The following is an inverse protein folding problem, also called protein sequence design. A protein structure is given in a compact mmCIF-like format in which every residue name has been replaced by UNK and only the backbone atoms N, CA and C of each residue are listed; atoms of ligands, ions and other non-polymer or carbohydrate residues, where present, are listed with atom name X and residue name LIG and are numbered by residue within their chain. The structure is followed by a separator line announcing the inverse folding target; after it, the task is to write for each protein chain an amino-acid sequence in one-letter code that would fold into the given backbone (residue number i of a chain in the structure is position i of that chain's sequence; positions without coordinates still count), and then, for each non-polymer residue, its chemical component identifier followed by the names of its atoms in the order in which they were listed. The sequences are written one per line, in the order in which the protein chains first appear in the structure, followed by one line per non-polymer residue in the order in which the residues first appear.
data_IF_783793322971
#
_entry.id   IF_783793322971
#
_cell.length_a   1.000
_cell.length_b   1.000
_cell.length_c   1.000
_cell.angle_alpha   90.00
_cell.angle_beta   90.00
_cell.angle_gamma   90.00
#
_symmetry.space_group_name_H-M   'P 1'
#
loop_
_entity.id
_entity.type
_entity.pdbx_description
1 polymer ?
#
# COMPACT_ATOMS: atom_id res chain seq x y z
N UNK A 1 -11.54 8.15 -61.40
CA UNK A 1 -12.24 9.19 -60.01
C UNK A 1 -12.86 7.90 -59.03
N UNK A 2 -13.44 7.31 -59.29
CA UNK A 2 -14.53 6.83 -58.08
C UNK A 2 -13.63 5.68 -57.13
N UNK A 3 -12.49 5.11 -57.76
CA UNK A 3 -11.57 3.90 -57.15
C UNK A 3 -10.84 4.87 -56.26
N UNK A 4 -10.50 5.72 -56.37
CA UNK A 4 -9.62 6.56 -56.08
C UNK A 4 -10.25 7.30 -54.53
N UNK A 5 -11.17 7.34 -54.43
CA UNK A 5 -12.31 8.09 -53.38
C UNK A 5 -12.70 7.20 -52.37
N UNK A 6 -12.96 5.74 -52.93
CA UNK A 6 -12.57 4.50 -52.08
C UNK A 6 -11.61 4.05 -51.22
N UNK A 7 -10.80 4.28 -52.06
CA UNK A 7 -9.21 3.59 -50.99
C UNK A 7 -9.20 4.82 -50.24
N UNK A 8 -9.64 5.84 -50.54
CA UNK A 8 -8.86 7.45 -49.44
C UNK A 8 -10.01 6.81 -48.36
N UNK A 9 -11.23 6.83 -48.48
CA UNK A 9 -12.62 5.99 -47.77
C UNK A 9 -11.87 5.13 -46.63
N UNK A 10 -11.73 4.06 -47.37
CA UNK A 10 -10.47 3.07 -46.54
C UNK A 10 -9.53 3.67 -45.72
N UNK A 11 -8.64 3.82 -46.20
CA UNK A 11 -7.63 4.63 -45.84
C UNK A 11 -8.03 5.24 -44.28
N UNK A 12 -8.86 6.20 -44.32
CA UNK A 12 -9.15 7.09 -43.22
C UNK A 12 -10.17 6.17 -42.24
N UNK A 13 -10.96 5.51 -43.02
CA UNK A 13 -11.25 4.27 -41.76
C UNK A 13 -10.30 3.67 -41.25
N UNK A 14 -8.99 2.98 -41.57
CA UNK A 14 -8.37 2.74 -41.00
C UNK A 14 -7.50 3.58 -39.84
N UNK A 15 -6.86 4.84 -40.50
CA UNK A 15 -6.47 5.81 -39.80
C UNK A 15 -7.12 6.76 -38.63
N UNK A 16 -8.61 6.35 -38.59
CA UNK A 16 -9.41 6.72 -37.29
C UNK A 16 -9.00 5.02 -35.61
N UNK A 17 -8.63 3.89 -36.37
CA UNK A 17 -8.22 2.80 -35.63
C UNK A 17 -6.99 2.60 -34.95
N UNK A 18 -5.66 3.89 -35.67
CA UNK A 18 -4.29 3.92 -34.99
C UNK A 18 -4.15 4.83 -34.28
N UNK A 19 -5.24 4.95 -33.63
CA UNK A 19 -4.98 6.16 -32.30
C UNK A 19 -5.29 5.40 -31.12
N UNK A 20 -4.95 4.04 -30.77
CA UNK A 20 -4.93 3.34 -29.82
C UNK A 20 -3.68 3.07 -28.90
N UNK A 21 -3.08 4.40 -28.54
CA UNK A 21 -2.28 4.54 -28.03
C UNK A 21 -1.80 3.31 -26.59
N UNK A 22 -1.31 2.49 -26.38
CA UNK A 22 -0.95 1.15 -25.75
C UNK A 22 0.60 1.50 -25.26
N UNK A 23 0.32 1.75 -23.62
CA UNK A 23 1.41 2.49 -23.15
C UNK A 23 2.34 1.11 -21.96
N UNK A 24 3.15 0.94 -21.90
CA UNK A 24 4.05 0.25 -21.61
C UNK A 24 4.97 1.38 -20.18
N UNK A 25 4.99 1.83 -18.85
CA UNK A 25 5.97 1.79 -18.47
C UNK A 25 6.40 1.22 -17.67
N UNK A 26 8.02 1.32 -17.27
CA UNK A 26 8.89 1.06 -16.08
C UNK A 26 8.80 2.14 -14.96
N UNK A 27 9.08 1.50 -14.00
CA UNK A 27 8.89 2.67 -12.57
C UNK A 27 9.40 1.55 -11.33
N UNK A 28 9.91 2.58 -10.24
CA UNK A 28 10.84 1.67 -9.38
C UNK A 28 10.64 2.64 -7.88
N UNK A 29 11.37 1.89 -6.95
CA UNK A 29 11.70 2.08 -5.80
C UNK A 29 13.06 1.77 -5.45
N UNK A 30 14.46 2.71 -5.20
CA UNK A 30 15.51 2.30 -4.46
C UNK A 30 14.94 3.16 -3.06
N UNK A 31 15.24 2.06 -2.14
CA UNK A 31 15.57 2.54 -0.41
C UNK A 31 16.29 2.32 0.37
N UNK A 32 17.57 2.63 0.80
CA UNK A 32 18.36 2.24 1.69
C UNK A 32 18.78 3.49 3.37
N UNK A 33 19.06 2.58 3.81
CA UNK A 33 19.35 2.91 5.18
C UNK A 33 20.13 2.73 6.15
N UNK A 34 20.98 3.62 6.54
CA UNK A 34 22.22 2.67 7.86
C UNK A 34 21.39 3.52 9.21
N UNK A 35 21.24 2.24 9.80
CA UNK A 35 20.70 2.41 11.32
C UNK A 35 20.24 1.58 11.74
N UNK A 36 19.42 1.26 12.84
CA UNK A 36 19.14 0.15 14.11
C UNK A 36 17.80 0.25 13.95
N UNK A 37 17.05 -0.93 13.78
CA UNK A 37 15.76 -1.41 14.08
C UNK A 37 15.35 -1.61 15.70
N UNK A 38 13.98 -0.90 16.33
CA UNK A 38 13.70 -1.39 16.88
C UNK A 38 13.63 -2.51 17.19
N UNK A 39 13.75 -3.11 18.28
CA UNK A 39 13.89 -4.59 18.63
C UNK A 39 15.16 -5.39 18.20
N UNK A 40 16.24 -4.68 17.49
CA UNK A 40 17.57 -4.85 17.23
C UNK A 40 18.74 -4.59 18.16
N UNK A 41 19.51 -4.82 18.32
CA UNK A 41 20.93 -4.03 18.72
C UNK A 41 21.84 -3.94 17.94
N UNK A 42 21.69 -5.09 16.74
CA UNK A 42 23.06 -4.56 15.03
C UNK A 42 22.51 -3.45 14.88
N UNK A 43 23.60 -2.74 14.25
CA UNK A 43 23.62 -1.57 13.48
C UNK A 43 23.94 -1.76 12.48
N UNK A 44 23.19 -1.38 11.18
CA UNK A 44 23.68 -1.77 9.76
C UNK A 44 23.38 -1.44 8.51
N UNK A 45 23.88 -1.59 7.42
CA UNK A 45 22.85 -0.85 6.12
C UNK A 45 21.74 -1.82 5.58
N UNK A 46 20.50 -1.51 5.73
CA UNK A 46 19.11 -2.45 5.22
C UNK A 46 17.96 -1.58 4.19
N UNK A 47 17.44 -2.82 3.73
CA UNK A 47 16.47 -2.48 2.54
C UNK A 47 15.35 -1.68 4.06
N UNK A 48 14.80 0.15 3.76
CA UNK A 48 13.70 0.04 4.46
C UNK A 48 12.25 -0.61 3.41
N UNK A 49 11.67 -1.61 4.20
CA UNK A 49 11.08 -2.08 3.13
C UNK A 49 9.66 -1.29 2.24
N UNK A 50 10.28 -1.81 0.59
CA UNK A 50 9.43 -0.71 -0.25
C UNK A 50 10.59 -0.43 -1.53
N UNK A 51 11.75 -0.83 -1.59
CA UNK A 51 12.30 -1.64 -3.06
C UNK A 51 11.65 -2.15 -3.52
N UNK A 52 11.50 -1.56 -5.07
CA UNK A 52 10.84 -2.82 -5.93
C UNK A 52 10.86 -2.07 -7.56
N UNK A 53 10.64 -3.06 -8.54
CA UNK A 53 10.97 -3.08 -10.05
C UNK A 53 9.67 -2.74 -10.19
N UNK A 54 8.60 -2.10 -10.70
CA UNK A 54 7.58 -2.16 -11.34
C UNK A 54 7.39 -2.04 -12.54
N UNK A 55 6.36 -2.73 -13.36
CA UNK A 55 5.80 -2.41 -15.15
C UNK A 55 4.27 -2.53 -14.66
N UNK A 56 3.96 -1.67 -15.96
CA UNK A 56 2.60 -0.86 -16.08
C UNK A 56 2.27 -1.21 -17.39
N UNK A 57 1.30 -1.22 -18.00
CA UNK A 57 0.44 -0.85 -19.15
C UNK A 57 -0.85 -0.68 -18.88
N UNK A 58 -1.22 0.35 -19.84
CA UNK A 58 -2.64 0.81 -20.64
C UNK A 58 -3.06 0.22 -21.95
N UNK A 59 -3.58 -0.96 -22.85
CA UNK A 59 -4.11 -0.70 -24.09
C UNK A 59 -5.60 -0.08 -23.99
N UNK A 60 -5.83 0.73 -25.03
CA UNK A 60 -7.43 1.36 -25.47
C UNK A 60 -7.86 0.33 -26.24
N UNK A 61 -9.14 -0.24 -25.65
CA UNK A 61 -9.74 -1.53 -26.28
C UNK A 61 -10.87 -0.19 -27.05
N UNK A 62 -10.91 0.63 -27.43
CA UNK A 62 -11.79 1.57 -27.92
C UNK A 62 -13.45 1.36 -27.30
N UNK A 63 -14.28 2.17 -27.33
CA UNK A 63 -15.14 2.35 -26.55
C UNK A 63 -15.46 2.93 -25.11
N UNK A 64 -14.15 3.70 -24.81
CA UNK A 64 -14.54 3.77 -23.57
C UNK A 64 -13.51 2.95 -22.61
N UNK A 65 -13.42 1.64 -23.18
CA UNK A 65 -12.82 0.46 -22.40
C UNK A 65 -11.07 0.64 -22.89
N UNK A 66 -10.23 0.10 -21.43
CA UNK A 66 -9.28 -0.53 -21.37
C UNK A 66 -8.60 -2.02 -20.51
N UNK A 67 -7.87 -2.57 -21.74
CA UNK A 67 -6.92 -3.28 -20.54
C UNK A 67 -6.26 -2.83 -20.02
N UNK A 68 -5.87 -3.24 -18.94
CA UNK A 68 -4.51 -3.02 -17.79
C UNK A 68 -3.54 -4.01 -17.57
N UNK A 69 -2.73 -3.97 -16.81
CA UNK A 69 -1.86 -4.71 -15.75
C UNK A 69 -0.94 -4.34 -15.46
N UNK A 70 -0.67 -4.77 -14.14
CA UNK A 70 0.82 -4.74 -13.49
C UNK A 70 1.32 -5.17 -13.06
N UNK A 71 2.59 -5.57 -12.84
CA UNK A 71 3.67 -6.57 -12.25
C UNK A 71 4.48 -5.82 -11.38
N UNK A 72 4.56 -6.15 -10.07
CA UNK A 72 6.02 -5.16 -9.61
C UNK A 72 6.75 -6.51 -8.58
N UNK A 73 8.18 -6.63 -8.25
CA UNK A 73 8.85 -7.73 -7.71
C UNK A 73 9.61 -6.48 -6.71
N UNK A 74 9.82 -7.02 -5.44
CA UNK A 74 10.26 -6.35 -4.58
C UNK A 74 11.79 -7.17 -4.59
N UNK A 75 12.42 -6.71 -3.97
CA UNK A 75 14.05 -6.78 -3.70
C UNK A 75 14.68 -5.88 -2.80
N UNK A 76 15.92 -6.67 -2.12
CA UNK A 76 16.81 -6.01 -0.86
C UNK A 76 18.09 -5.60 -1.78
N UNK A 77 17.97 -4.24 -1.49
CA UNK A 77 19.27 -3.48 -2.81
C UNK A 77 20.26 -3.39 -1.43
N UNK A 78 20.15 -4.13 -0.49
CA UNK A 78 21.87 -3.78 0.37
C UNK A 78 22.27 -5.52 -0.16
N UNK A 79 21.58 -6.26 -0.45
CA UNK A 79 21.80 -7.43 -0.67
C UNK A 79 21.70 -8.47 -2.25
N UNK A 80 20.78 -7.28 -2.45
CA UNK A 80 20.64 -7.56 -3.91
C UNK A 80 19.40 -8.77 -4.18
N UNK A 81 19.16 -9.34 -3.08
CA UNK A 81 17.85 -10.80 -2.88
C UNK A 81 16.62 -10.27 -3.15
N UNK A 82 15.88 -10.87 -3.56
CA UNK A 82 14.57 -10.89 -3.29
C UNK A 82 13.67 -11.08 -2.32
N UNK A 83 12.71 -10.16 -1.64
CA UNK A 83 11.76 -10.09 -0.64
C UNK A 83 11.36 -11.61 -0.57
N UNK A 84 11.05 -12.13 -1.31
CA UNK A 84 10.47 -13.47 -1.04
C UNK A 84 11.30 -14.82 -1.68
N UNK A 85 11.47 -15.90 -1.64
CA UNK A 85 12.11 -17.00 -2.21
C UNK A 85 11.38 -18.12 -2.69
N UNK A 86 10.01 -17.66 -2.40
CA UNK A 86 8.81 -18.25 -3.63
C UNK A 86 8.71 -17.76 -4.94
N UNK A 87 7.95 -16.62 -4.53
CA UNK A 87 7.24 -15.30 -5.41
C UNK A 87 8.20 -14.33 -5.82
N UNK A 88 8.46 -14.46 -7.40
CA UNK A 88 8.86 -13.11 -8.21
C UNK A 88 8.43 -12.14 -7.57
N UNK A 89 7.16 -12.07 -8.78
CA UNK A 89 6.16 -10.81 -8.51
C UNK A 89 5.53 -11.04 -7.21
N UNK A 90 6.49 -10.62 -6.27
CA UNK A 90 5.81 -10.80 -4.61
C UNK A 90 4.99 -9.36 -4.18
N UNK A 91 4.70 -8.42 -5.11
CA UNK A 91 4.45 -7.37 -5.00
C UNK A 91 3.08 -7.67 -5.22
N UNK A 92 2.82 -7.25 -6.55
CA UNK A 92 1.57 -7.74 -7.34
C UNK A 92 1.80 -7.78 -8.37
N UNK A 93 0.57 -8.49 -9.09
CA UNK A 93 0.63 -9.19 -10.70
C UNK A 93 -0.84 -9.73 -10.55
N UNK A 94 -1.21 -8.85 -11.81
CA UNK A 94 -2.52 -8.63 -12.32
C UNK A 94 -2.93 -8.46 -13.29
N UNK A 95 -4.10 -8.48 -13.92
CA UNK A 95 -4.36 -7.94 -15.27
C UNK A 95 -6.26 -7.56 -15.11
N UNK A 96 -6.51 -6.41 -16.23
CA UNK A 96 -7.82 -5.62 -15.71
C UNK A 96 -8.52 -5.16 -16.70
N UNK A 97 -9.92 -5.13 -16.61
CA UNK A 97 -10.15 -3.82 -17.55
C UNK A 97 -10.71 -2.32 -16.91
N UNK A 98 -10.52 -1.52 -17.45
CA UNK A 98 -10.93 -0.17 -16.72
C UNK A 98 -11.78 0.07 -18.16
N UNK A 99 -12.84 1.11 -17.49
CA UNK A 99 -14.10 1.54 -18.61
C UNK A 99 -15.32 2.45 -17.49
N UNK A 100 -15.89 3.02 -18.01
CA UNK A 100 -17.59 4.26 -17.40
C UNK A 100 -18.04 3.22 -16.28
N UNK A 101 -17.77 1.76 -16.13
CA UNK A 101 -18.20 0.72 -15.64
C UNK A 101 -17.10 0.71 -13.67
N UNK A 102 -15.67 1.55 -13.98
CA UNK A 102 -14.44 1.39 -12.89
C UNK A 102 -14.01 0.65 -13.74
N UNK A 103 -13.10 -0.03 -12.73
CA UNK A 103 -12.16 -1.20 -12.75
C UNK A 103 -12.37 -2.48 -12.38
N UNK A 104 -12.02 -3.66 -13.10
CA UNK A 104 -11.93 -4.53 -12.41
C UNK A 104 -10.35 -5.81 -12.43
N UNK A 105 -10.13 -6.13 -11.90
CA UNK A 105 -8.70 -6.72 -11.73
C UNK A 105 -8.54 -8.69 -11.28
N UNK A 106 -7.80 -9.00 -12.16
CA UNK A 106 -7.67 -10.32 -11.80
C UNK A 106 -6.20 -10.63 -11.70
N UNK A 107 -5.95 -11.42 -9.99
CA UNK A 107 -4.86 -11.58 -9.98
C UNK A 107 -3.92 -11.35 -8.44
N UNK A 108 -3.14 -11.37 -8.21
CA UNK A 108 -2.46 -10.91 -7.19
C UNK A 108 -2.44 -9.36 -6.86
N UNK A 109 -3.09 -8.48 -5.63
CA UNK A 109 -2.93 -7.13 -5.75
C UNK A 109 -3.30 -7.02 -4.26
N UNK A 110 -2.87 -5.47 -3.90
CA UNK A 110 -3.31 -5.32 -2.53
C UNK A 110 -4.30 -5.12 -2.23
N UNK A 111 -5.06 -5.38 -1.04
CA UNK A 111 -6.32 -5.67 -0.35
C UNK A 111 -6.77 -4.25 -0.16
N UNK A 112 -7.97 -3.97 -0.54
CA UNK A 112 -8.86 -2.65 -0.20
C UNK A 112 -8.52 -1.61 0.78
N UNK A 113 -8.67 -3.00 2.09
CA UNK A 113 -8.60 -2.03 3.28
C UNK A 113 -7.07 -1.49 3.56
N UNK A 114 -6.36 -2.28 3.02
CA UNK A 114 -4.87 -1.75 3.45
C UNK A 114 -3.99 -0.38 2.00
N UNK A 115 -4.20 -0.86 1.01
CA UNK A 115 -3.76 0.16 0.10
C UNK A 115 -4.49 1.64 -0.14
N UNK A 116 -6.29 1.52 0.50
CA UNK A 116 -6.66 2.64 0.40
C UNK A 116 -7.44 3.12 2.20
N UNK A 117 -6.77 2.21 3.03
CA UNK A 117 -7.25 3.44 4.22
C UNK A 117 -5.90 2.76 5.29
N UNK A 118 -5.56 1.64 5.39
CA UNK A 118 -4.53 1.30 6.69
C UNK A 118 -3.39 2.37 6.47
N UNK A 119 -2.80 2.13 5.07
CA UNK A 119 -1.06 2.59 4.70
C UNK A 119 -1.38 3.81 4.24
N UNK A 120 -2.78 4.65 4.17
CA UNK A 120 -2.95 5.83 3.77
C UNK A 120 -3.03 6.75 5.33
N UNK A 121 -2.97 6.53 6.05
CA UNK A 121 -2.44 7.24 7.80
C UNK A 121 -1.40 7.42 8.38
N UNK A 122 -0.41 6.55 8.48
CA UNK A 122 0.65 6.55 8.66
C UNK A 122 1.45 7.67 8.09
N UNK A 123 2.19 8.84 9.01
CA UNK A 123 3.00 10.03 8.44
C UNK A 123 4.18 9.48 7.80
N UNK A 124 5.03 8.18 8.21
CA UNK A 124 5.93 7.92 7.48
C UNK A 124 5.65 6.73 6.57
N UNK A 125 4.19 6.69 6.05
CA UNK A 125 3.92 5.68 4.69
C UNK A 125 4.47 4.35 5.29
N UNK A 126 4.77 4.01 6.45
CA UNK A 126 5.37 2.38 7.03
C UNK A 126 6.51 1.68 6.74
N UNK A 127 7.35 2.56 6.45
CA UNK A 127 8.65 1.98 5.26
C UNK A 127 10.12 2.74 6.57
N UNK A 128 10.15 2.91 7.28
CA UNK A 128 11.29 3.29 8.55
C UNK A 128 11.03 3.27 10.13
N UNK A 129 12.12 4.06 10.81
CA UNK A 129 12.23 3.23 11.60
C UNK A 129 11.09 4.28 12.65
N UNK A 130 10.90 5.15 11.91
CA UNK A 130 9.37 6.11 12.88
C UNK A 130 7.75 5.50 12.49
N UNK A 131 7.92 4.08 11.66
CA UNK A 131 6.75 3.90 10.97
C UNK A 131 5.71 3.29 12.20
N UNK A 132 4.31 3.57 11.77
CA UNK A 132 3.42 2.54 12.75
C UNK A 132 2.44 2.32 12.17
N UNK A 133 2.07 2.47 10.78
CA UNK A 133 1.46 1.21 10.42
C UNK A 133 0.84 -0.04 11.01
N UNK A 134 2.11 -0.94 11.19
CA UNK A 134 1.70 -2.16 12.07
C UNK A 134 0.33 -1.77 13.44
N UNK A 135 0.34 -1.09 13.80
CA UNK A 135 -0.53 -0.87 14.38
C UNK A 135 -2.32 -0.74 13.93
N UNK A 136 -2.42 -0.27 12.83
CA UNK A 136 -3.70 -0.56 12.20
C UNK A 136 -3.43 -1.71 11.22
N UNK A 137 -2.66 -2.55 10.88
CA UNK A 137 -2.72 -3.86 10.66
C UNK A 137 -3.05 -4.81 11.84
N UNK A 138 -2.78 -4.30 13.02
CA UNK A 138 -3.35 -5.14 14.25
C UNK A 138 -2.49 -6.65 14.44
N UNK A 139 -1.97 -7.09 13.24
CA UNK A 139 -1.19 -8.24 13.04
C UNK A 139 -2.77 -9.58 12.77
N UNK A 140 -3.40 -8.72 12.38
CA UNK A 140 -4.74 -9.26 11.50
C UNK A 140 -4.42 -8.93 10.22
N UNK A 141 -4.92 -7.91 9.66
CA UNK A 141 -4.44 -7.57 7.76
C UNK A 141 -4.00 -7.98 7.18
N UNK A 142 -4.40 -8.42 5.89
CA UNK A 142 -3.57 -9.00 4.91
C UNK A 142 -3.29 -7.73 3.92
N UNK A 143 -1.92 -6.97 3.82
CA UNK A 143 -1.34 -6.25 2.58
C UNK A 143 -2.08 -7.01 1.40
N UNK A 144 -1.76 -8.05 1.06
CA UNK A 144 -1.99 -8.64 -0.71
C UNK A 144 -2.82 -9.85 -0.12
N UNK A 145 -3.91 -10.26 -1.57
CA UNK A 145 -4.44 -11.12 -1.63
C UNK A 145 -3.80 -11.78 -3.05
N UNK A 146 -3.60 -13.33 -2.92
CA UNK A 146 -3.27 -14.11 -4.26
C UNK A 146 -4.40 -14.46 -4.76
N UNK A 147 -4.49 -14.81 -6.55
CA UNK A 147 -5.72 -15.68 -6.65
C UNK A 147 -7.16 -14.88 -6.70
N UNK A 148 -7.64 -13.55 -6.64
CA UNK A 148 -8.38 -12.44 -6.36
C UNK A 148 -9.00 -12.10 -7.30
N UNK A 149 -10.19 -11.37 -7.21
CA UNK A 149 -10.74 -10.41 -8.08
C UNK A 149 -10.68 -8.83 -7.55
N UNK A 150 -10.35 -7.94 -8.09
CA UNK A 150 -10.78 -6.84 -7.26
C UNK A 150 -11.53 -5.72 -8.11
N UNK A 151 -12.51 -5.30 -7.56
CA UNK A 151 -13.50 -3.64 -8.15
C UNK A 151 -12.79 -2.96 -7.31
N UNK A 152 -13.33 -1.47 -8.08
CA UNK A 152 -12.67 -0.22 -7.39
C UNK A 152 -13.63 0.47 -8.81
N UNK A 153 -13.95 1.99 -8.28
CA UNK A 153 -14.48 2.73 -8.92
C UNK A 153 -14.34 4.28 -7.98
N UNK A 154 -14.64 5.24 -8.77
CA UNK A 154 -14.16 6.77 -8.07
C UNK A 154 -15.52 7.90 -8.65
N UNK A 155 -16.51 8.50 -8.08
CA UNK A 155 -17.65 9.10 -8.17
C UNK A 155 -17.81 10.60 -7.22
N UNK A 156 -16.65 11.68 -8.19
CA UNK A 156 -16.96 12.95 -7.34
C UNK A 156 -15.63 12.17 -6.72
N UNK A 157 -15.96 12.72 -5.12
CA UNK A 157 -15.22 12.47 -4.12
C UNK A 157 -15.14 11.19 -3.32
N UNK A 158 -16.35 10.34 -4.23
CA UNK A 158 -16.25 9.09 -3.34
C UNK A 158 -15.47 8.18 -3.92
N UNK A 159 -14.91 6.97 -3.22
CA UNK A 159 -14.45 6.16 -3.60
C UNK A 159 -14.56 4.47 -3.01
N UNK A 160 -14.86 3.27 -4.08
CA UNK A 160 -15.15 2.39 -3.30
C UNK A 160 -14.29 0.99 -4.20
N UNK A 161 -14.32 0.05 -3.30
CA UNK A 161 -13.36 -0.52 -3.36
C UNK A 161 -13.31 -1.82 -2.78
N UNK A 162 -13.52 -3.07 -3.38
CA UNK A 162 -13.79 -4.48 -2.97
C UNK A 162 -12.89 -5.23 -3.37
N UNK A 163 -12.38 -6.39 -2.88
CA UNK A 163 -11.56 -7.45 -3.50
C UNK A 163 -12.01 -9.03 -2.34
N UNK A 164 -11.90 -9.93 -3.50
CA UNK A 164 -11.90 -10.96 -2.28
C UNK A 164 -11.38 -12.42 -3.47
N UNK A 165 -10.76 -13.38 -2.46
CA UNK A 165 -9.63 -14.52 -3.11
C UNK A 165 -10.65 -15.78 -2.38
N UNK A 166 -10.16 -16.90 -3.40
CA UNK A 166 -10.12 -18.19 -3.05
C UNK A 166 -8.98 -18.20 -2.20
N UNK A 167 -10.13 -18.45 -0.87
CA UNK A 167 -9.41 -19.18 0.03
C UNK A 167 -8.13 -20.76 0.13
N UNK A 168 -7.68 -20.94 1.10
CA UNK A 168 -7.01 -21.61 1.27
C UNK A 168 -5.32 -22.72 0.25
N UNK A 169 -5.49 -21.02 0.02
CA UNK A 169 -4.03 -20.99 -1.21
C UNK A 169 -2.99 -19.80 -0.78
N UNK A 170 -1.98 -20.06 -0.18
CA UNK A 170 -0.71 -19.23 -0.13
C UNK A 170 -0.32 -18.80 -1.30
N UNK A 171 0.57 -17.70 -1.10
CA UNK A 171 1.25 -17.10 -1.66
C UNK A 171 2.41 -17.80 -2.75
N UNK A 172 2.74 -19.32 -2.20
CA UNK A 172 3.32 -20.51 -3.15
C UNK A 172 2.28 -20.98 -3.79
N UNK A 173 1.19 -21.07 -3.79
CA UNK A 173 -0.04 -22.28 -4.67
C UNK A 173 -0.09 -23.36 -3.66
N UNK A 174 0.88 -23.34 -2.29
CA UNK A 174 0.29 -24.46 -1.43
C UNK A 174 -0.58 -24.26 -0.49
N UNK A 175 -1.16 -24.83 -0.09
CA UNK A 175 -2.35 -24.73 1.09
C UNK A 175 -2.53 -24.04 2.22
N UNK A 176 -2.96 -23.23 2.76
CA UNK A 176 -2.68 -22.33 3.72
C UNK A 176 -3.38 -23.05 5.16
N UNK A 177 -3.16 -23.75 5.41
CA UNK A 177 -3.86 -24.16 6.80
C UNK A 177 -4.51 -23.17 7.82
N UNK A 178 -3.91 -22.20 8.04
CA UNK A 178 -5.05 -20.63 8.84
C UNK A 178 -5.66 -19.62 8.21
N UNK A 179 -6.03 -19.92 6.54
CA UNK A 179 -7.14 -20.04 5.73
C UNK A 179 -8.06 -20.51 5.50
N UNK A 180 -9.26 -20.62 6.54
CA UNK A 180 -10.50 -21.43 6.21
C UNK A 180 -11.52 -20.69 5.53
N UNK A 181 -11.29 -19.76 5.55
CA UNK A 181 -12.63 -19.06 4.91
C UNK A 181 -12.25 -18.25 3.55
N UNK A 182 -12.58 -17.98 2.41
CA UNK A 182 -12.65 -17.03 1.29
C UNK A 182 -12.42 -15.45 2.25
N UNK A 183 -10.87 -15.15 2.28
CA UNK A 183 -10.55 -13.56 2.35
C UNK A 183 -11.39 -12.86 1.43
N UNK A 184 -11.75 -12.08 1.93
CA UNK A 184 -11.98 -10.34 1.25
C UNK A 184 -11.99 -9.24 1.92
N UNK A 185 -12.10 -8.19 1.28
CA UNK A 185 -11.89 -6.85 1.74
C UNK A 185 -12.62 -5.55 1.35
N UNK A 186 -13.06 -4.58 2.05
CA UNK A 186 -13.77 -3.47 1.40
C UNK A 186 -13.47 -2.50 1.78
N UNK A 187 -13.23 -1.54 0.97
CA UNK A 187 -13.29 0.18 1.49
C UNK A 187 -14.35 1.02 0.63
N UNK A 188 -14.60 1.91 1.73
CA UNK A 188 -14.85 3.43 1.26
C UNK A 188 -14.18 4.40 1.73
N UNK A 189 -13.17 5.46 0.45
CA UNK A 189 -13.19 6.72 1.19
C UNK A 189 -14.01 7.51 0.53
N UNK A 190 -13.64 8.88 1.11
CA UNK A 190 -14.37 10.34 0.84
C UNK A 190 -13.35 11.30 1.02
N UNK A 191 -13.14 12.18 -0.02
CA UNK A 191 -12.35 13.35 0.19
C UNK A 191 -12.95 14.60 -0.84
N UNK A 192 -12.71 15.68 -0.05
CA UNK A 192 -13.64 17.04 -0.23
C UNK A 192 -13.00 18.24 0.73
N UNK A 193 -12.46 19.36 -0.19
CA UNK A 193 -11.47 20.30 0.53
C UNK A 193 -10.30 19.37 0.96
N UNK A 194 -10.40 20.23 2.22
CA UNK A 194 -9.21 19.58 3.17
C UNK A 194 -9.06 18.24 3.88
N UNK A 195 -10.53 17.49 3.82
CA UNK A 195 -11.04 16.51 4.37
C UNK A 195 -10.82 15.25 3.99
N UNK A 196 -10.47 14.16 4.36
CA UNK A 196 -10.03 12.36 3.51
C UNK A 196 -10.84 11.76 4.82
N UNK A 197 -11.48 11.16 4.75
CA UNK A 197 -12.37 10.28 5.84
C UNK A 197 -12.44 8.43 5.01
N UNK A 198 -12.27 7.73 6.13
CA UNK A 198 -11.81 6.36 5.48
C UNK A 198 -12.63 5.46 6.19
N UNK A 199 -13.41 4.50 5.72
CA UNK A 199 -13.89 2.94 6.44
C UNK A 199 -12.93 1.80 5.88
N UNK A 200 -13.17 1.01 5.91
CA UNK A 200 -12.43 -0.78 5.77
C UNK A 200 -12.56 -1.52 6.61
N UNK A 201 -13.55 -2.69 6.04
CA UNK A 201 -13.94 -3.99 7.16
C UNK A 201 -13.07 -5.08 5.92
N UNK A 202 -12.50 -6.00 6.77
CA UNK A 202 -11.61 -7.18 6.10
C UNK A 202 -11.94 -8.73 6.81
N UNK A 203 -12.02 -9.48 6.35
CA UNK A 203 -11.97 -11.04 6.39
C UNK A 203 -10.72 -11.71 5.71
N UNK A 204 -9.41 -11.87 6.04
CA UNK A 204 -8.32 -12.35 6.03
C UNK A 204 -8.17 -13.62 5.35
N UNK A 205 -9.33 -13.98 6.00
CA UNK A 205 -9.65 -15.65 5.78
C UNK A 205 -9.15 -16.67 7.06
N UNK A 206 -9.16 -16.24 7.84
CA UNK A 206 -8.52 -16.93 9.65
C UNK A 206 -9.98 -17.31 9.68
N UNK A 207 -9.82 -18.64 11.01
CA UNK A 207 -11.62 -18.57 11.47
C UNK A 207 -12.11 -17.78 11.96
N UNK A 208 -11.12 -16.64 12.63
CA UNK A 208 -12.21 -15.87 13.58
C UNK A 208 -11.58 -14.35 13.01
N UNK A 209 -10.93 -14.50 12.46
CA UNK A 209 -10.07 -12.85 11.86
C UNK A 209 -10.92 -11.83 11.32
N UNK A 210 -10.87 -10.65 11.49
CA UNK A 210 -11.88 -9.88 11.20
C UNK A 210 -11.20 -8.38 11.47
N UNK A 211 -10.83 -7.67 10.76
CA UNK A 211 -10.59 -6.16 11.29
C UNK A 211 -11.28 -5.07 10.24
N UNK A 212 -12.23 -4.15 11.81
CA UNK A 212 -12.24 -2.78 10.83
C UNK A 212 -11.54 -1.43 11.15
N UNK A 213 -11.18 -0.78 10.16
CA UNK A 213 -10.56 0.31 10.46
C UNK A 213 -11.29 1.97 9.74
N UNK A 214 -10.40 2.51 10.36
CA UNK A 214 -11.04 4.07 10.43
C UNK A 214 -10.17 5.28 9.86
N UNK A 215 -10.10 5.68 9.34
CA UNK A 215 -9.03 6.94 8.92
C UNK A 215 -9.20 8.00 8.64
N UNK A 216 -8.69 9.52 9.31
CA UNK A 216 -9.36 10.51 8.92
C UNK A 216 -7.67 11.17 8.27
N UNK A 217 -7.66 12.39 7.53
CA UNK A 217 -7.13 13.28 7.25
C UNK A 217 -7.43 14.77 6.78
N UNK A 218 -6.66 15.60 7.62
CA UNK A 218 -7.36 17.13 7.45
C UNK A 218 -5.96 17.77 7.48
N UNK A 219 -5.84 18.73 5.78
CA UNK A 219 -4.91 19.56 6.03
C UNK A 219 -5.27 20.64 6.26
N UNK A 220 -4.45 21.27 6.70
CA UNK A 220 -4.34 22.77 7.09
C UNK A 220 -2.94 23.54 7.13
N UNK A 221 -2.92 24.50 6.09
CA UNK A 221 -1.88 24.83 5.47
C UNK A 221 -0.80 24.10 5.26
N UNK A 222 0.76 23.93 6.21
CA UNK A 222 1.40 23.17 5.78
C UNK A 222 0.96 22.31 6.36
N UNK A 223 0.26 21.86 7.25
CA UNK A 223 0.05 20.99 7.87
C UNK A 223 -0.76 19.40 7.09
N UNK A 224 -0.42 18.56 7.69
CA UNK A 224 -1.38 17.48 7.14
C UNK A 224 -1.65 16.53 8.25
N UNK A 225 -2.69 16.39 9.16
CA UNK A 225 -3.01 15.68 10.48
C UNK A 225 -3.21 14.38 9.75
N UNK A 226 -3.08 13.22 10.69
CA UNK A 226 -3.72 11.77 10.51
C UNK A 226 -4.43 11.31 11.62
N UNK A 227 -5.42 10.82 11.86
CA UNK A 227 -5.66 9.99 12.74
C UNK A 227 -6.47 8.58 12.31
N UNK A 228 -6.09 7.50 12.83
CA UNK A 228 -6.79 5.93 12.27
C UNK A 228 -6.41 5.71 13.67
N UNK A 229 -7.89 4.50 13.71
CA UNK A 229 -7.94 3.58 14.60
C UNK A 229 -8.67 2.31 13.94
N UNK A 230 -7.97 0.89 14.26
CA UNK A 230 -8.50 -0.46 14.07
C UNK A 230 -8.95 -1.53 15.34
N UNK A 231 -10.53 -2.22 14.51
CA UNK A 231 -10.95 -2.84 15.91
C UNK A 231 -11.11 -4.24 15.14
N UNK A 232 -10.93 -5.44 15.81
CA UNK A 232 -11.70 -6.61 15.55
C UNK A 232 -10.95 -7.87 16.61
N UNK A 233 -10.99 -8.94 15.65
CA UNK A 233 -10.22 -10.35 16.05
C UNK A 233 -9.02 -10.49 15.53
N UNK A 234 -8.27 -11.21 15.84
CA UNK A 234 -7.37 -12.16 15.62
C UNK A 234 -7.56 -13.57 15.03
N UNK A 235 -6.91 -14.61 14.73
CA UNK A 235 -7.25 -16.16 14.51
C UNK A 235 -7.78 -16.92 15.68
N UNK A 236 -6.92 -16.24 16.45
CA UNK A 236 -6.52 -16.88 18.03
C UNK A 236 -8.35 -16.18 18.74
N UNK A 237 -9.23 -15.79 18.19
CA UNK A 237 -9.96 -14.81 18.73
C UNK A 237 -9.53 -13.71 20.38
N UNK A 238 -8.71 -13.33 19.97
CA UNK A 238 -8.32 -12.12 20.58
C UNK A 238 -8.70 -10.96 20.64
N UNK A 239 -9.24 -9.93 21.11
CA UNK A 239 -9.72 -8.90 20.43
C UNK A 239 -8.44 -8.12 20.27
N UNK A 240 -7.89 -7.34 19.13
CA UNK A 240 -7.37 -6.02 19.11
C UNK A 240 -8.03 -4.93 18.55
N UNK A 241 -7.16 -3.89 18.95
CA UNK A 241 -7.64 -2.40 19.26
C UNK A 241 -6.39 -1.75 19.07
N UNK A 242 -6.26 -0.63 18.19
CA UNK A 242 -5.62 0.25 17.90
C UNK A 242 -5.74 1.71 17.33
N UNK A 243 -5.01 2.78 17.63
CA UNK A 243 -5.33 3.95 17.53
C UNK A 243 -3.82 4.62 16.92
N UNK A 244 -3.95 5.45 15.88
CA UNK A 244 -3.04 6.36 15.40
C UNK A 244 -3.10 7.52 15.06
N UNK A 245 -2.37 8.57 15.57
CA UNK A 245 -2.04 9.97 15.77
C UNK A 245 -0.98 10.71 14.86
N UNK A 246 -0.50 11.24 13.95
CA UNK A 246 0.43 11.96 13.46
C UNK A 246 0.11 12.73 12.47
N UNK A 247 0.92 13.53 12.08
CA UNK A 247 1.15 15.11 11.24
C UNK A 247 2.37 14.71 10.41
N UNK A 248 2.00 15.82 9.37
CA UNK A 248 3.18 15.71 8.44
C UNK A 248 3.41 17.18 7.96
N UNK A 249 4.34 17.96 8.61
CA UNK A 249 4.40 19.21 8.66
C UNK A 249 5.77 19.74 7.44
N UNK A 250 5.10 20.31 6.71
CA UNK A 250 6.02 20.95 5.36
C UNK A 250 6.61 22.12 5.90
N UNK A 251 8.64 22.04 6.01
CA UNK A 251 9.00 22.63 6.39
C UNK A 251 9.99 22.61 5.60
N UNK A 252 10.36 24.08 4.19
CA UNK A 252 11.13 24.32 3.77
C UNK A 252 11.31 23.17 2.52
N UNK A 253 12.53 22.84 1.79
CA UNK A 253 12.13 21.66 0.61
C UNK A 253 12.23 20.19 1.65
N UNK A 254 11.80 20.09 2.81
CA UNK A 254 11.17 18.99 2.98
C UNK A 254 10.03 19.13 4.05
N UNK A 255 9.66 17.66 4.93
CA UNK A 255 8.77 17.68 5.84
C UNK A 255 9.28 16.86 7.35
N UNK A 256 8.72 17.24 8.39
CA UNK A 256 8.72 16.77 9.48
C UNK A 256 7.77 16.32 9.33
N UNK A 257 8.10 15.07 10.45
CA UNK A 257 6.77 14.16 10.01
C UNK A 257 7.33 13.18 11.87
N UNK A 258 5.88 13.13 12.62
CA UNK A 258 5.40 13.03 13.71
C UNK A 258 3.95 12.15 13.98
N UNK A 259 4.66 11.03 15.06
CA UNK A 259 3.64 9.95 14.79
C UNK A 259 3.20 9.06 16.34
N UNK A 260 2.24 9.06 16.96
CA UNK A 260 2.33 8.26 18.11
C UNK A 260 0.92 6.74 17.56
N UNK A 261 1.24 6.08 17.86
CA UNK A 261 0.66 4.92 17.70
C UNK A 261 0.58 3.89 19.17
N UNK A 262 -0.88 3.14 19.10
CA UNK A 262 -0.61 2.10 20.07
C UNK A 262 -1.66 0.56 19.39
N UNK A 263 -1.00 -0.45 19.86
CA UNK A 263 -2.05 -1.72 19.66
C UNK A 263 -2.31 -2.34 20.69
N UNK A 264 -2.88 -3.38 20.82
CA UNK A 264 -3.46 -3.99 22.32
C UNK A 264 -4.24 -5.04 21.78
N UNK A 265 -3.88 -6.06 21.94
CA UNK A 265 -3.90 -7.76 21.83
C UNK A 265 -4.48 -8.06 22.87
N UNK A 266 -5.92 -8.80 23.22
CA UNK A 266 -6.37 -9.10 24.65
C UNK A 266 -6.07 -7.70 25.44
N UNK A 267 -5.21 -8.37 26.67
CA UNK A 267 -5.34 -8.07 27.70
C UNK A 267 -3.61 -6.92 27.19
N UNK A 268 -2.78 -7.35 26.43
CA UNK A 268 -1.57 -7.07 26.29
C UNK A 268 -1.42 -5.77 25.73
N UNK A 269 -0.39 -5.02 25.83
CA UNK A 269 0.09 -3.94 25.02
C UNK A 269 0.74 -4.75 23.84
N UNK A 270 0.81 -4.68 22.46
CA UNK A 270 1.58 -5.10 22.15
C UNK A 270 2.46 -4.35 20.75
N UNK A 271 2.26 -2.37 21.06
CA UNK A 271 2.26 -1.89 20.75
C UNK A 271 2.18 -0.19 21.47
N UNK A 272 3.02 0.62 21.76
CA UNK A 272 3.19 1.70 22.01
C UNK A 272 4.02 2.64 21.83
N UNK A 273 4.23 3.11 20.50
CA UNK A 273 5.02 3.54 19.51
C UNK A 273 5.12 4.83 19.47
N UNK A 274 6.45 5.86 19.54
CA UNK A 274 6.64 7.58 19.04
C UNK A 274 7.44 7.11 17.52
N UNK A 275 7.47 7.90 16.52
CA UNK A 275 7.82 8.13 15.51
C UNK A 275 8.10 9.69 15.54
N UNK A 276 9.48 10.19 15.01
CA UNK A 276 9.49 11.10 14.29
C UNK A 276 10.65 11.29 13.51
N UNK A 277 10.70 12.13 12.65
CA UNK A 277 11.25 12.21 11.44
C UNK A 277 11.68 13.61 10.45
N UNK A 278 12.05 13.36 9.45
CA UNK A 278 12.60 14.81 8.46
C UNK A 278 12.93 13.92 7.56
N UNK A 279 12.19 14.44 6.26
CA UNK A 279 12.06 14.03 5.06
C UNK A 279 12.38 15.12 4.30
N UNK A 280 13.71 15.13 3.60
CA UNK A 280 14.82 16.50 2.90
C UNK A 280 14.25 16.21 1.20
N UNK A 281 13.74 16.75 0.38
CA UNK A 281 13.39 16.19 -1.33
C UNK A 281 14.14 17.07 -2.11
N UNK A 282 15.69 16.25 -2.34
CA UNK A 282 16.51 16.90 -3.26
C UNK A 282 16.02 17.11 -4.68
N UNK A 283 15.18 16.29 -5.12
CA UNK A 283 14.16 16.44 -6.02
C UNK A 283 12.93 16.06 -5.98
N UNK A 284 11.96 16.07 -6.68
CA UNK A 284 10.44 15.20 -7.10
C UNK A 284 10.82 13.95 -6.75
N UNK A 285 11.77 13.30 -7.34
CA UNK A 285 11.91 11.66 -7.08
C UNK A 285 13.33 11.19 -6.27
N UNK A 286 14.10 12.21 -5.27
CA UNK A 286 14.97 11.57 -4.77
C UNK A 286 14.52 12.27 -3.64
N UNK A 287 14.81 11.79 -2.19
CA UNK A 287 14.96 12.92 -0.78
C UNK A 287 15.73 11.76 -0.04
N UNK A 288 16.43 12.23 0.75
CA UNK A 288 17.25 11.55 2.22
C UNK A 288 16.02 12.21 2.99
N UNK A 289 16.36 11.23 4.36
CA UNK A 289 15.63 11.19 5.57
C UNK A 289 16.30 10.85 6.81
N UNK A 290 15.98 11.48 7.92
CA UNK A 290 16.23 10.81 9.35
C UNK A 290 15.28 10.83 10.10
N UNK A 291 14.98 9.42 10.97
CA UNK A 291 13.95 9.14 11.45
C UNK A 291 14.41 8.63 13.02
N UNK A 292 13.70 8.28 13.79
CA UNK A 292 13.77 8.18 15.41
C UNK A 292 12.18 7.60 15.52
N UNK A 293 12.40 5.88 15.92
CA UNK A 293 11.41 5.25 16.70
C UNK A 293 11.59 4.93 17.99
N UNK A 294 10.76 4.94 18.82
CA UNK A 294 11.00 4.27 20.47
C UNK A 294 9.41 3.35 20.56
N UNK A 295 10.03 2.16 20.55
CA UNK A 295 8.22 1.68 21.44
C UNK A 295 8.52 1.04 22.42
N UNK A 296 7.52 1.20 23.54
CA UNK A 296 7.64 0.95 24.76
C UNK A 296 6.72 -0.58 25.69
N UNK A 297 6.43 -0.73 24.80
CA UNK A 297 6.03 -2.29 24.41
C UNK A 297 6.68 -3.20 25.11
N UNK A 298 5.92 -4.39 26.15
CA UNK A 298 7.18 -5.25 26.64
C UNK A 298 7.82 -6.14 25.46
N UNK A 299 7.32 -6.27 24.44
CA UNK A 299 8.22 -6.83 23.43
C UNK A 299 9.32 -6.56 22.64
N UNK A 300 9.81 -5.34 23.62
CA UNK A 300 10.63 -4.24 23.14
C UNK A 300 11.56 -3.92 23.83
N UNK A 301 11.24 -3.63 25.30
CA UNK A 301 11.79 -3.32 26.64
C UNK A 301 13.39 -3.10 26.30
N UNK A 302 13.92 -4.62 25.84
CA UNK A 302 15.91 -4.75 25.95
C UNK A 302 16.04 -3.68 24.63
N UNK A 303 14.96 -3.60 23.44
CA UNK A 303 16.13 -2.76 22.58
C UNK A 303 14.30 -1.99 21.80
N UNK A 304 13.94 -0.73 22.83
CA UNK A 304 13.15 -0.11 22.49
C UNK A 304 13.18 1.12 21.39
N UNK A 305 14.92 1.38 21.03
CA UNK A 305 14.64 2.35 20.41
C UNK A 305 15.19 1.98 18.89
N UNK A 306 15.00 2.70 17.43
CA UNK A 306 15.19 2.55 16.37
C UNK A 306 15.60 3.75 15.44
N UNK A 307 16.39 3.87 14.88
CA UNK A 307 16.66 5.03 14.28
C UNK A 307 17.51 5.11 12.78
N UNK A 308 17.04 5.46 11.67
CA UNK A 308 17.93 5.51 10.26
C UNK A 308 17.60 6.81 9.76
N UNK A 309 19.00 6.50 8.99
CA UNK A 309 19.42 7.85 7.37
C UNK A 309 19.50 6.90 6.73
N UNK A 310 18.44 7.47 5.64
CA UNK A 310 18.60 6.91 4.52
C UNK A 310 18.38 7.68 3.20
N UNK A 311 18.14 7.17 1.99
CA UNK A 311 18.53 8.08 0.88
C UNK A 311 17.41 7.15 -0.11
N UNK A 312 16.31 7.37 -0.55
CA UNK A 312 15.02 7.03 -1.35
C UNK A 312 15.00 7.55 -2.76
N UNK A 313 15.13 6.66 -3.58
CA UNK A 313 15.16 7.21 -5.44
C UNK A 313 13.81 6.72 -5.85
N UNK A 314 12.59 7.44 -6.65
CA UNK A 314 11.86 6.91 -7.29
C UNK A 314 12.66 7.24 -9.10
N UNK A 315 12.05 5.89 -9.80
CA UNK A 315 12.25 6.10 -11.29
C UNK A 315 11.50 5.73 -12.37
#
# INVERSE_FOLDING_TARGET
MKKSLLALAVLTAFAGAASAQSSVTIGGKIDLAVGKLIGSADKGLFDTPGSRLNFGGREDLGGGMAAVFGIEHRFSPDTGTSTSATNFWNGYSWVGLNGGFGTVRLGRDYTSAFINVQNQVDPFGGDNAGALRAALLAGVAKVRFANGVKYFNTMGGLSMSYDISEGGVNNTGAADATVVNKPWSGSVTYAAGPVWLAFSHENPGGKNDKLTTLGARFAMGPAVLRAGMSNGTNNANAKVKSYLLGANIRMGAGDIRLGYATLKTGSVTSMKRLGVGYHYDLSKRTKVYATLGRDSATAFKAEPTGFDFGIQHNF
#
